data_IF_667826983332
#
_entry.id   IF_667826983332
#
_cell.length_a   1.000
_cell.length_b   1.000
_cell.length_c   1.000
_cell.angle_alpha   90.00
_cell.angle_beta   90.00
_cell.angle_gamma   90.00
#
_symmetry.space_group_name_H-M   'P 1'
#
loop_
_entity.id
_entity.type
_entity.pdbx_description
1 polymer ?
#
# COMPACT_ATOMS: atom_id res chain seq x y z
N UNK A 1 28.17 -14.32 -8.52
CA UNK A 1 26.83 -15.05 -8.68
C UNK A 1 25.96 -14.15 -8.02
N UNK A 2 25.27 -13.89 -10.03
CA UNK A 2 24.28 -12.74 -10.05
C UNK A 2 22.82 -12.76 -8.73
N UNK A 3 22.61 -11.25 -8.38
CA UNK A 3 21.30 -11.01 -7.74
C UNK A 3 20.17 -11.16 -8.70
N UNK A 4 19.19 -11.96 -8.75
CA UNK A 4 18.14 -12.16 -9.16
C UNK A 4 17.50 -11.11 -9.01
N UNK A 5 17.30 -9.63 -10.20
CA UNK A 5 16.14 -8.56 -10.23
C UNK A 5 14.87 -9.39 -10.12
N UNK A 6 14.14 -9.09 -9.19
CA UNK A 6 12.34 -9.44 -9.14
C UNK A 6 11.92 -8.42 -9.81
N UNK A 7 11.36 -8.76 -10.73
CA UNK A 7 11.22 -7.44 -11.64
C UNK A 7 10.22 -6.49 -10.95
N UNK A 8 10.88 -5.41 -11.56
CA UNK A 8 9.85 -3.97 -10.16
C UNK A 8 8.69 -3.95 -11.21
N UNK A 9 7.42 -4.70 -10.67
CA UNK A 9 6.40 -4.26 -10.96
C UNK A 9 5.82 -2.74 -10.38
N UNK A 10 5.76 -2.00 -11.30
CA UNK A 10 5.54 -0.77 -11.29
C UNK A 10 4.08 -0.32 -11.19
N UNK A 11 3.59 -1.36 -11.51
CA UNK A 11 1.40 -1.12 -11.35
C UNK A 11 0.81 -2.43 -11.04
N UNK A 12 -0.13 -1.87 -10.67
CA UNK A 12 -1.13 -2.66 -10.20
C UNK A 12 -0.97 -4.24 -11.16
N UNK A 13 -1.55 -5.62 -10.66
CA UNK A 13 -1.87 -6.33 -11.10
C UNK A 13 -2.99 -6.30 -11.41
N UNK A 14 -4.14 -6.34 -12.57
CA UNK A 14 -5.57 -6.13 -13.38
C UNK A 14 -5.87 -7.31 -12.86
N UNK A 15 -7.35 -7.06 -12.06
CA UNK A 15 -8.02 -8.22 -11.91
C UNK A 15 -9.14 -7.43 -10.57
N UNK A 16 -9.86 -8.14 -10.04
CA UNK A 16 -10.71 -8.42 -9.36
C UNK A 16 -10.02 -8.17 -7.67
N UNK A 17 -9.71 -7.00 -6.91
CA UNK A 17 -8.82 -6.93 -5.69
C UNK A 17 -9.05 -8.04 -5.00
N UNK A 18 -8.01 -9.12 -4.73
CA UNK A 18 -7.90 -10.17 -3.55
C UNK A 18 -6.43 -10.31 -3.14
N UNK A 19 -6.72 -9.63 -1.62
CA UNK A 19 -5.55 -9.93 -1.08
C UNK A 19 -5.30 -11.94 -0.63
N UNK A 20 -4.06 -12.15 -1.41
CA UNK A 20 -3.38 -13.38 -1.59
C UNK A 20 -2.40 -13.52 -0.13
N UNK A 21 -2.59 -14.61 0.37
CA UNK A 21 -1.63 -15.25 1.62
C UNK A 21 -1.73 -14.66 2.51
N UNK A 22 -0.53 -14.12 3.87
CA UNK A 22 -0.91 -13.85 5.12
C UNK A 22 -0.28 -11.76 4.75
N UNK A 23 -0.56 -11.48 5.98
CA UNK A 23 0.22 -10.02 6.12
C UNK A 23 1.56 -9.97 5.42
N UNK A 24 2.13 -10.96 6.11
CA UNK A 24 3.86 -10.69 6.34
C UNK A 24 4.39 -11.72 5.03
N UNK A 25 3.79 -12.10 4.10
CA UNK A 25 3.97 -13.31 3.03
C UNK A 25 2.50 -13.60 2.38
N UNK A 26 2.23 -11.93 1.26
CA UNK A 26 1.53 -12.31 0.18
C UNK A 26 1.89 -11.54 -1.03
N UNK A 27 0.70 -11.29 -1.93
CA UNK A 27 0.88 -10.52 -2.53
C UNK A 27 -1.01 -10.00 -2.90
N UNK A 28 -0.88 -9.19 -3.38
CA UNK A 28 -2.33 -8.30 -4.26
C UNK A 28 -3.05 -8.42 -5.47
N UNK A 29 -3.84 -8.67 -6.15
CA UNK A 29 -4.13 -8.16 -7.00
C UNK A 29 -5.38 -7.22 -6.85
N UNK A 30 -5.26 -6.21 -7.98
CA UNK A 30 -6.67 -4.96 -8.33
C UNK A 30 -5.87 -4.42 -7.10
N UNK A 31 -4.85 -3.99 -6.18
CA UNK A 31 -4.29 -3.11 -5.82
C UNK A 31 -5.01 -1.44 -6.55
N UNK A 32 -5.41 -0.90 -5.69
CA UNK A 32 -5.21 0.83 -5.64
C UNK A 32 -4.65 1.73 -5.02
N UNK A 33 -4.15 2.59 -5.65
CA UNK A 33 -3.72 3.80 -4.97
C UNK A 33 -4.51 4.89 -4.38
N UNK A 34 -3.65 4.93 -3.06
CA UNK A 34 -4.74 5.68 -2.48
C UNK A 34 -4.10 7.44 -3.32
N UNK A 35 -5.49 8.26 -3.35
CA UNK A 35 -5.52 9.62 -3.98
C UNK A 35 -4.24 9.94 -2.85
N UNK A 36 -2.97 10.88 -3.92
CA UNK A 36 -1.91 11.69 -3.26
C UNK A 36 -2.99 13.40 -2.96
N UNK A 37 -4.18 13.66 -3.43
CA UNK A 37 -4.31 14.95 -3.28
C UNK A 37 -5.49 14.65 -2.57
N UNK A 38 -5.64 14.73 -0.82
CA UNK A 38 -7.05 14.59 -0.46
C UNK A 38 -6.57 15.90 0.29
N UNK A 39 -8.20 16.05 1.29
CA UNK A 39 -7.68 17.56 2.57
C UNK A 39 -8.06 16.79 3.38
N UNK A 40 -8.13 15.43 4.26
CA UNK A 40 -8.32 14.64 5.24
C UNK A 40 -7.00 14.22 5.51
N UNK A 41 -5.93 14.16 4.88
CA UNK A 41 -5.01 13.24 4.94
C UNK A 41 -3.66 13.49 3.90
N UNK A 42 -2.15 13.50 4.66
CA UNK A 42 -1.25 13.58 3.34
C UNK A 42 -0.77 11.96 3.55
N UNK A 43 0.24 11.62 2.34
CA UNK A 43 0.90 10.98 1.89
C UNK A 43 1.96 10.63 2.24
N UNK A 44 3.04 10.15 3.23
CA UNK A 44 4.03 10.42 3.29
C UNK A 44 5.63 9.73 1.97
N UNK A 45 6.34 10.35 1.85
CA UNK A 45 7.52 9.10 1.07
C UNK A 45 7.08 8.66 -0.15
N UNK A 46 5.97 9.21 -1.06
CA UNK A 46 5.81 8.62 -2.06
C UNK A 46 6.70 8.76 -2.91
N UNK A 47 7.74 9.04 -3.32
CA UNK A 47 9.06 8.28 -3.98
C UNK A 47 9.38 6.87 -4.01
N UNK A 48 8.50 6.14 -2.73
CA UNK A 48 8.78 4.81 -2.68
C UNK A 48 7.88 4.18 -3.32
N UNK A 49 6.71 4.79 -3.51
CA UNK A 49 5.73 3.99 -4.33
C UNK A 49 4.67 2.91 -3.43
N UNK A 50 4.62 2.89 -1.84
CA UNK A 50 4.39 2.34 -0.96
C UNK A 50 2.93 2.96 -0.77
N UNK A 51 1.72 3.64 -1.61
CA UNK A 51 0.85 3.42 -1.02
C UNK A 51 -0.60 2.68 -1.86
N UNK A 52 -0.04 1.75 -2.33
CA UNK A 52 -1.37 0.75 -2.89
C UNK A 52 -1.72 -0.03 -1.86
N UNK A 53 -3.20 -0.91 -2.20
CA UNK A 53 -3.77 -1.58 -1.22
C UNK A 53 -4.77 -1.93 -1.61
N UNK A 54 -5.52 -2.76 -1.06
CA UNK A 54 -7.29 -3.46 -1.20
C UNK A 54 -8.07 -1.88 -1.34
N UNK A 55 -8.98 -2.18 -2.07
CA UNK A 55 -10.35 -1.01 -1.99
C UNK A 55 -10.73 -0.49 -0.03
N UNK A 56 -11.05 -1.41 0.25
CA UNK A 56 -11.24 -1.33 1.87
C UNK A 56 -10.62 -0.80 2.66
N UNK A 57 -9.30 -1.23 2.45
CA UNK A 57 -7.99 -0.13 3.10
C UNK A 57 -8.04 1.22 2.27
N UNK A 58 -8.14 1.48 1.39
CA UNK A 58 -8.36 2.97 0.88
C UNK A 58 -9.43 3.66 1.65
N UNK A 59 -10.57 2.84 1.82
CA UNK A 59 -11.98 3.15 2.30
C UNK A 59 -11.99 3.54 3.69
N UNK A 60 -10.88 2.87 3.82
CA UNK A 60 -10.78 2.84 5.81
C UNK A 60 -9.96 4.37 6.06
N UNK A 61 -9.15 4.27 4.98
CA UNK A 61 -8.00 5.67 5.37
C UNK A 61 -8.56 6.84 4.97
N UNK A 62 -9.67 6.96 4.14
CA UNK A 62 -10.67 8.10 3.69
C UNK A 62 -11.53 8.30 4.84
N UNK A 63 -12.07 7.35 5.30
CA UNK A 63 -13.38 7.41 6.41
C UNK A 63 -12.49 7.97 7.90
N UNK A 64 -11.49 7.16 7.66
CA UNK A 64 -10.63 7.68 9.04
C UNK A 64 -10.28 8.91 9.38
N UNK A 65 -9.46 9.34 7.82
CA UNK A 65 -8.81 11.27 7.71
C UNK A 65 -10.28 11.69 7.78
N UNK A 66 -11.48 11.75 7.16
CA UNK A 66 -12.37 12.45 7.48
C UNK A 66 -13.14 12.80 9.37
N UNK A 67 -12.72 11.58 9.35
CA UNK A 67 -13.38 11.59 10.77
C UNK A 67 -12.33 12.22 11.45
N UNK A 68 -11.08 12.00 11.78
CA UNK A 68 -10.05 13.22 12.78
C UNK A 68 -10.04 14.56 12.37
N UNK A 69 -10.36 15.01 11.00
CA UNK A 69 -10.56 15.94 10.12
C UNK A 69 -11.48 16.85 10.87
N UNK A 70 -13.22 16.45 10.93
CA UNK A 70 -13.83 17.05 11.42
C UNK A 70 -14.25 17.05 13.19
N UNK A 71 -13.13 16.05 13.78
CA UNK A 71 -12.77 16.23 14.87
C UNK A 71 -11.95 17.40 15.53
N UNK A 72 -11.42 17.84 14.37
CA UNK A 72 -10.72 19.09 14.80
C UNK A 72 -9.24 19.27 15.30
N UNK A 73 -8.92 17.30 15.13
CA UNK A 73 -7.50 17.27 14.99
C UNK A 73 -6.17 17.15 14.30
N UNK A 74 -6.47 17.54 13.28
CA UNK A 74 -5.44 18.25 12.00
C UNK A 74 -5.44 17.36 11.54
N UNK A 75 -4.51 17.11 10.73
CA UNK A 75 -4.42 16.32 9.19
C UNK A 75 -3.44 14.71 9.65
N UNK A 76 -4.17 14.11 8.83
CA UNK A 76 -4.01 12.36 9.09
C UNK A 76 -2.37 12.37 8.28
N UNK A 77 -1.40 11.50 8.91
CA UNK A 77 -0.37 11.69 7.73
C UNK A 77 -0.23 9.73 7.68
N UNK A 78 -0.30 9.50 6.58
CA UNK A 78 -0.32 8.40 6.20
C UNK A 78 1.35 7.58 5.54
N UNK A 79 2.02 6.56 6.53
CA UNK A 79 2.89 5.75 6.12
C UNK A 79 3.25 5.16 4.87
N UNK A 80 3.97 4.16 5.03
CA UNK A 80 4.07 2.79 4.32
C UNK A 80 2.94 1.94 4.05
N UNK A 81 1.89 1.74 3.08
CA UNK A 81 1.29 0.93 2.50
C UNK A 81 1.67 -0.55 2.31
N UNK A 82 0.99 -1.22 0.79
CA UNK A 82 1.84 -2.28 -0.14
C UNK A 82 2.58 -1.23 -1.40
N UNK A 83 3.57 -2.17 -1.70
CA UNK A 83 3.76 -1.73 -3.56
C UNK A 83 2.30 -2.06 -4.55
N UNK A 84 2.65 -1.44 -5.65
CA UNK A 84 1.58 -1.98 -6.26
C UNK A 84 1.05 -2.97 -6.47
N UNK A 85 2.16 -4.26 -6.35
CA UNK A 85 1.77 -5.50 -6.52
C UNK A 85 1.63 -6.42 -5.32
N UNK A 86 1.86 -5.48 -4.00
CA UNK A 86 2.92 -6.10 -3.27
C UNK A 86 4.04 -6.88 -2.97
N UNK A 87 4.62 -7.83 -1.83
CA UNK A 87 5.47 -8.44 -2.04
C UNK A 87 6.91 -7.47 -1.47
N UNK A 88 8.22 -8.07 -1.69
CA UNK A 88 9.31 -7.83 -1.01
C UNK A 88 10.00 -6.22 -0.82
N UNK A 89 9.84 -5.31 0.40
CA UNK A 89 10.12 -4.54 0.36
C UNK A 89 12.05 -4.68 0.31
N UNK A 90 12.91 -4.02 -0.46
CA UNK A 90 14.54 -3.46 0.34
C UNK A 90 15.09 -2.96 1.13
N UNK A 91 13.74 -3.47 2.50
CA UNK A 91 14.24 -2.57 3.79
C UNK A 91 12.49 -2.03 4.56
N UNK A 92 12.58 -2.86 5.53
CA UNK A 92 11.44 -2.44 6.46
C UNK A 92 11.02 -3.29 7.41
N UNK A 93 9.74 -3.32 7.86
CA UNK A 93 9.32 -3.61 8.85
C UNK A 93 8.40 -5.42 8.27
N UNK A 94 9.14 -6.60 9.27
CA UNK A 94 8.83 -7.79 9.04
C UNK A 94 7.66 -8.17 8.30
N UNK A 95 6.82 -7.71 8.41
CA UNK A 95 5.44 -8.04 8.12
C UNK A 95 5.23 -7.80 7.11
N UNK A 96 5.94 -7.29 6.07
CA UNK A 96 6.00 -7.32 4.75
C UNK A 96 7.14 -7.91 4.05
N UNK A 97 7.05 -9.32 4.47
CA UNK A 97 8.67 -10.36 3.81
C UNK A 97 8.02 -11.60 3.81
N UNK A 98 7.89 -11.34 2.41
CA UNK A 98 8.09 -13.02 1.81
C UNK A 98 6.78 -12.42 0.39
N UNK A 99 7.06 -13.37 -0.60
CA UNK A 99 6.61 -13.24 -2.43
C UNK A 99 5.84 -14.55 -2.02
N UNK A 100 4.21 -14.80 -1.70
CA UNK A 100 3.30 -15.71 -2.68
C UNK A 100 3.26 -15.42 -3.95
N UNK A 101 3.17 -16.32 -4.52
CA UNK A 101 3.24 -16.22 -6.13
C UNK A 101 2.02 -15.29 -6.56
N UNK A 102 2.27 -14.01 -6.66
CA UNK A 102 1.26 -13.58 -8.01
C UNK A 102 2.11 -13.10 -9.02
#
# INVERSE_FOLDING_TARGET
MRRRRGKKITQPISGSAQSIGAFANGCIVGAQALPLSATSYQVMRTDQRRYFGHPDLIQFIQRLGNQVQSQGMGTLLIGDMGMPAGGRFNGGHASHQRRAGC
#
